data_IF_950362807758
#
_entry.id   IF_950362807758
#
_cell.length_a   1.000
_cell.length_b   1.000
_cell.length_c   1.000
_cell.angle_alpha   90.00
_cell.angle_beta   90.00
_cell.angle_gamma   90.00
#
_symmetry.space_group_name_H-M   'P 1'
#
loop_
_entity.id
_entity.type
_entity.pdbx_description
1 polymer ?
#
# COMPACT_ATOMS: atom_id res chain seq x y z
N UNK A 1 -3.42 3.80 5.82
CA UNK A 1 -2.08 4.02 5.30
C UNK A 1 -2.00 5.50 6.70
N UNK A 2 -2.48 6.60 6.74
CA UNK A 2 -2.54 8.24 7.01
C UNK A 2 -2.17 7.06 8.70
N UNK A 3 -2.73 6.96 9.63
CA UNK A 3 -2.41 6.68 10.81
C UNK A 3 -1.08 5.76 11.12
N UNK A 4 -0.72 5.14 10.23
CA UNK A 4 0.84 4.51 9.91
C UNK A 4 1.52 6.03 10.26
N UNK A 5 1.48 6.50 8.85
CA UNK A 5 2.64 7.44 8.78
C UNK A 5 2.56 8.34 9.92
N UNK A 6 1.58 9.06 10.40
CA UNK A 6 1.08 10.04 11.79
C UNK A 6 1.96 9.19 12.96
N UNK A 7 2.09 7.41 12.89
CA UNK A 7 2.55 6.86 14.52
C UNK A 7 3.97 7.12 13.92
N UNK A 8 4.87 6.85 12.64
CA UNK A 8 5.91 6.74 12.18
C UNK A 8 7.15 7.84 12.21
N UNK A 9 6.09 9.17 11.98
CA UNK A 9 6.65 10.09 11.52
C UNK A 9 6.07 11.39 12.05
N UNK A 10 6.15 11.58 13.50
CA UNK A 10 5.73 12.65 14.08
C UNK A 10 6.04 13.72 13.91
N UNK A 11 7.05 14.20 13.68
CA UNK A 11 7.72 15.58 13.17
C UNK A 11 7.07 16.08 11.30
N UNK A 12 6.17 15.25 11.05
CA UNK A 12 5.99 15.60 9.83
C UNK A 12 4.40 15.84 9.92
N UNK A 13 3.71 16.16 9.39
CA UNK A 13 1.86 16.67 9.45
C UNK A 13 1.36 16.00 7.93
N UNK A 14 0.95 14.87 7.81
CA UNK A 14 0.63 14.38 6.40
C UNK A 14 -1.12 14.80 6.61
N UNK A 15 -1.21 15.12 5.02
CA UNK A 15 -2.91 15.34 4.85
C UNK A 15 -2.91 14.57 3.83
N UNK A 16 -3.75 13.93 3.43
CA UNK A 16 -4.40 13.40 2.17
C UNK A 16 -5.49 13.93 1.34
N UNK A 17 -5.14 14.02 0.13
CA UNK A 17 -5.27 14.86 -0.92
C UNK A 17 -6.41 13.90 -1.96
N UNK A 18 -5.98 12.29 -1.94
CA UNK A 18 -7.05 11.46 -2.51
C UNK A 18 -8.17 11.23 -2.11
N UNK A 19 -9.38 11.02 -2.74
CA UNK A 19 -10.50 10.41 -2.20
C UNK A 19 -10.76 9.36 -1.35
N UNK A 20 -11.04 9.01 -0.24
CA UNK A 20 -11.57 7.56 0.20
C UNK A 20 -12.25 6.77 -0.51
N UNK A 21 -12.24 6.37 -1.42
CA UNK A 21 -12.93 5.54 -2.13
C UNK A 21 -13.26 4.42 -1.33
N UNK A 22 -14.78 3.90 -0.87
CA UNK A 22 -15.48 2.72 -0.64
C UNK A 22 -15.71 2.32 -1.38
N UNK A 23 -14.91 1.56 -1.77
CA UNK A 23 -15.54 0.07 -2.92
C UNK A 23 -16.81 -0.25 -2.21
N UNK A 24 -17.65 -0.44 -3.21
CA UNK A 24 -19.37 -1.12 -3.10
C UNK A 24 -19.02 -2.49 -2.81
N UNK A 25 -19.13 -2.49 -1.12
CA UNK A 25 -19.58 -3.74 -0.52
C UNK A 25 -20.49 -4.92 -1.43
N UNK A 26 -19.83 -5.36 -2.38
CA UNK A 26 -20.87 -6.28 -3.78
C UNK A 26 -20.30 -7.48 -3.71
N UNK A 27 -20.66 -8.68 -3.42
CA UNK A 27 -20.28 -10.00 -3.57
C UNK A 27 -19.83 -10.18 -4.93
N UNK A 28 -18.63 -10.63 -5.18
CA UNK A 28 -18.05 -10.84 -6.35
C UNK A 28 -18.52 -11.81 -7.30
N UNK A 29 -19.32 -11.72 -8.22
CA UNK A 29 -20.22 -12.52 -9.56
C UNK A 29 -19.18 -13.34 -10.26
N UNK A 30 -18.78 -14.46 -9.83
CA UNK A 30 -18.04 -14.83 -10.53
C UNK A 30 -17.69 -14.38 -12.51
N UNK A 31 -16.78 -14.52 -13.20
CA UNK A 31 -16.44 -13.98 -14.11
C UNK A 31 -16.60 -12.63 -14.41
N UNK A 32 -16.97 -11.66 -13.52
CA UNK A 32 -16.90 -10.21 -13.64
C UNK A 32 -15.49 -9.87 -13.11
N UNK A 33 -14.68 -9.08 -14.29
CA UNK A 33 -13.24 -8.40 -14.40
C UNK A 33 -13.66 -7.03 -13.88
N UNK A 34 -13.59 -6.51 -12.38
CA UNK A 34 -14.13 -4.93 -11.95
C UNK A 34 -12.66 -4.40 -11.87
N UNK A 35 -12.62 -3.96 -13.41
CA UNK A 35 -11.43 -3.08 -13.61
C UNK A 35 -10.18 -2.88 -12.81
N UNK A 36 -9.66 -4.47 -13.13
CA UNK A 36 -8.10 -4.45 -13.01
C UNK A 36 -7.14 -3.61 -14.19
N UNK A 37 -6.33 -3.14 -13.73
CA UNK A 37 -5.00 -2.00 -14.10
C UNK A 37 -5.89 -0.44 -14.22
N UNK A 38 -6.77 0.18 -13.54
CA UNK A 38 -7.33 1.08 -13.60
C UNK A 38 -6.62 2.54 -12.78
N UNK A 39 -5.19 1.44 -11.15
CA UNK A 39 -5.17 2.35 -10.31
C UNK A 39 -4.02 3.43 -10.62
N UNK A 40 -3.37 2.49 -10.86
CA UNK A 40 -1.97 3.68 -11.15
C UNK A 40 -2.14 4.86 -12.26
N UNK A 41 -3.07 4.99 -12.99
CA UNK A 41 -3.17 5.60 -14.23
C UNK A 41 -3.82 6.53 -13.49
N UNK A 42 -5.27 6.16 -13.43
CA UNK A 42 -6.24 7.00 -12.29
C UNK A 42 -5.52 7.68 -11.28
N UNK A 43 -4.66 6.99 -10.72
CA UNK A 43 -3.98 7.89 -9.54
C UNK A 43 -3.17 9.21 -10.55
N UNK A 44 -2.18 8.69 -11.41
CA UNK A 44 -2.03 10.02 -12.42
C UNK A 44 -2.75 10.69 -12.71
N UNK A 45 -3.90 10.72 -13.43
CA UNK A 45 -4.85 11.45 -13.49
C UNK A 45 -5.13 12.30 -12.20
N UNK A 46 -5.62 12.04 -11.37
CA UNK A 46 -6.18 12.69 -9.65
C UNK A 46 -4.74 13.35 -9.49
N UNK A 47 -3.32 12.84 -9.54
CA UNK A 47 -2.55 13.56 -9.04
C UNK A 47 -2.63 15.13 -9.65
N UNK A 48 -2.87 15.35 -10.88
CA UNK A 48 -2.61 16.50 -12.08
C UNK A 48 -3.99 17.59 -11.58
N UNK A 49 -5.58 16.97 -10.96
CA UNK A 49 -6.34 17.45 -10.89
C UNK A 49 -6.53 17.87 -9.30
N UNK A 50 -5.47 16.95 -8.03
CA UNK A 50 -5.86 17.25 -7.27
C UNK A 50 -4.62 18.38 -6.49
N UNK A 51 -3.43 18.34 -7.21
CA UNK A 51 -2.53 18.76 -7.12
C UNK A 51 -2.92 20.33 -7.47
N UNK A 52 -3.47 20.80 -8.51
CA UNK A 52 -3.50 21.95 -8.90
C UNK A 52 -4.47 22.69 -8.06
N UNK A 53 -5.69 22.08 -8.06
CA UNK A 53 -6.77 22.06 -6.72
C UNK A 53 -6.07 22.80 -5.50
N UNK A 54 -5.00 21.84 -5.08
CA UNK A 54 -4.25 22.48 -3.61
C UNK A 54 -2.98 23.01 -3.63
N UNK A 55 -3.07 23.73 -4.78
CA UNK A 55 -1.50 24.62 -5.05
C UNK A 55 -2.27 26.40 -5.44
N UNK A 56 -3.65 26.17 -5.90
CA UNK A 56 -4.71 27.17 -6.14
C UNK A 56 -5.12 28.11 -5.31
N UNK A 57 -5.42 26.97 -4.16
CA UNK A 57 -6.61 27.02 -2.79
C UNK A 57 -6.32 26.34 -1.51
N UNK A 58 -5.18 26.53 -1.16
CA UNK A 58 -4.77 25.87 -0.20
C UNK A 58 -3.05 26.39 0.76
N UNK A 59 -3.02 25.76 1.91
CA UNK A 59 -1.59 25.88 1.78
C UNK A 59 -0.50 25.24 1.69
N UNK A 60 0.70 26.43 1.27
CA UNK A 60 1.91 25.43 0.82
C UNK A 60 2.31 23.89 1.73
N UNK A 61 2.65 23.08 1.12
CA UNK A 61 3.13 21.81 0.86
C UNK A 61 4.59 21.94 0.72
N UNK A 62 5.37 21.24 1.49
CA UNK A 62 6.63 20.98 1.86
C UNK A 62 7.19 19.87 1.03
N UNK A 63 6.06 18.95 1.12
CA UNK A 63 6.58 18.13 0.31
C UNK A 63 4.89 17.19 -0.69
N UNK A 64 5.37 16.83 -1.59
CA UNK A 64 4.64 15.82 -2.53
C UNK A 64 4.71 14.42 -2.20
N UNK A 65 3.96 13.50 -1.28
CA UNK A 65 3.91 12.20 -1.23
C UNK A 65 2.67 11.74 -1.85
N UNK A 66 3.44 10.57 -2.77
CA UNK A 66 2.59 9.96 -3.68
C UNK A 66 2.91 8.55 -3.16
N UNK A 67 1.38 7.38 -2.48
CA UNK A 67 2.10 6.18 -2.63
C UNK A 67 0.97 5.48 -2.76
N UNK A 68 1.44 4.31 -4.07
CA UNK A 68 0.13 3.08 -4.41
C UNK A 68 0.61 1.40 -4.53
N UNK A 69 -0.28 1.07 -4.76
CA UNK A 69 -0.01 -0.59 -4.69
C UNK A 69 0.74 -0.50 -6.25
N UNK A 70 1.63 -1.16 -6.09
CA UNK A 70 3.03 -1.66 -7.59
C UNK A 70 1.90 -2.21 -7.99
N UNK A 71 1.32 -3.78 -7.65
CA UNK A 71 0.62 -3.98 -8.59
C UNK A 71 1.69 -4.88 -9.37
N UNK A 72 2.17 -5.27 -9.08
CA UNK A 72 3.71 -6.53 -9.96
C UNK A 72 3.86 -5.50 -11.41
N UNK A 73 4.00 -4.08 -11.29
CA UNK A 73 4.59 -3.11 -12.04
C UNK A 73 6.72 -3.08 -12.08
N UNK A 74 6.52 -2.32 -12.93
CA UNK A 74 7.92 -1.78 -13.08
C UNK A 74 7.97 -0.70 -12.17
N UNK A 75 8.66 -0.96 -11.32
CA UNK A 75 8.67 0.40 -10.04
C UNK A 75 9.03 1.50 -10.89
N UNK A 76 10.18 1.30 -11.49
CA UNK A 76 10.53 2.98 -12.30
C UNK A 76 10.17 3.44 -13.02
N UNK A 77 9.16 2.67 -14.21
CA UNK A 77 8.32 2.78 -14.89
C UNK A 77 7.01 3.44 -14.28
N UNK A 78 6.46 3.11 -12.95
CA UNK A 78 5.56 3.95 -12.34
C UNK A 78 6.03 5.33 -11.77
N UNK A 79 7.43 5.17 -11.14
CA UNK A 79 7.79 6.50 -10.59
C UNK A 79 7.79 7.07 -11.70
N UNK A 80 8.91 7.06 -12.98
CA UNK A 80 8.45 8.22 -13.51
C UNK A 80 7.29 8.60 -14.58
N UNK A 81 5.96 7.86 -14.80
CA UNK A 81 4.66 8.66 -14.40
C UNK A 81 4.22 8.94 -13.89
N UNK A 82 4.40 9.16 -12.50
CA UNK A 82 3.64 10.04 -11.22
C UNK A 82 4.90 11.08 -11.36
N UNK A 83 6.07 10.92 -11.36
CA UNK A 83 6.86 12.26 -12.02
C UNK A 83 5.89 13.49 -12.85
N UNK A 84 6.06 12.62 -13.92
CA UNK A 84 5.43 13.48 -15.20
C UNK A 84 4.21 13.61 -14.68
N UNK A 85 3.11 13.46 -14.13
CA UNK A 85 1.93 13.95 -13.52
C UNK A 85 2.06 15.07 -12.72
N UNK A 86 3.25 15.06 -11.61
CA UNK A 86 3.15 16.13 -10.86
C UNK A 86 3.90 17.52 -11.72
N UNK A 87 4.67 17.29 -12.67
CA UNK A 87 5.89 18.16 -13.70
C UNK A 87 4.39 18.81 -14.30
N UNK A 88 3.77 18.30 -14.68
CA UNK A 88 2.48 19.23 -15.86
C UNK A 88 1.83 20.17 -14.92
N UNK A 89 1.84 20.21 -13.47
CA UNK A 89 1.14 20.76 -12.67
C UNK A 89 2.08 22.40 -12.08
N UNK A 90 1.49 23.49 -13.10
CA UNK A 90 2.54 24.93 -12.52
C UNK A 90 2.32 24.95 -11.05
N UNK A 91 3.61 25.42 -10.57
CA UNK A 91 3.85 25.50 -9.02
C UNK A 91 4.57 24.13 -8.40
N UNK A 92 4.46 23.17 -9.19
CA UNK A 92 4.58 21.99 -8.28
C UNK A 92 6.09 21.78 -8.56
N UNK A 93 6.65 22.21 -9.66
CA UNK A 93 8.18 21.90 -9.95
C UNK A 93 9.03 22.40 -8.44
N UNK A 94 8.63 23.45 -7.81
CA UNK A 94 9.70 23.94 -6.59
C UNK A 94 9.66 22.91 -5.58
N UNK A 95 8.15 21.95 -5.32
CA UNK A 95 8.20 20.90 -4.25
C UNK A 95 9.08 19.83 -4.28
N UNK A 96 9.75 19.71 -3.23
CA UNK A 96 10.06 18.22 -2.60
C UNK A 96 9.05 16.98 -3.26
N UNK A 97 9.82 15.89 -4.05
CA UNK A 97 8.82 15.30 -4.31
C UNK A 97 9.39 13.52 -3.55
N UNK A 98 8.18 12.73 -3.17
CA UNK A 98 8.64 11.34 -2.65
C UNK A 98 7.49 10.51 -2.91
N UNK A 99 8.50 9.01 -3.98
CA UNK A 99 7.19 8.18 -4.53
C UNK A 99 7.54 7.13 -4.19
N UNK A 100 6.65 6.67 -3.44
CA UNK A 100 6.45 5.04 -2.38
C UNK A 100 5.97 4.31 -3.38
N UNK A 101 5.97 2.55 -3.05
CA UNK A 101 5.05 1.39 -3.31
C UNK A 101 4.88 0.82 -2.15
N UNK A 102 3.76 0.15 -2.26
CA UNK A 102 3.50 -1.11 -1.55
C UNK A 102 3.63 -2.05 -2.41
N UNK A 103 4.33 -3.23 -2.40
CA UNK A 103 4.60 -4.45 -3.47
C UNK A 103 4.50 -5.70 -2.52
N UNK A 104 3.54 -6.62 -3.44
CA UNK A 104 2.75 -6.04 -4.64
C UNK A 104 1.46 -5.08 -4.19
N UNK A 105 1.05 -5.50 -2.93
CA UNK A 105 0.41 -4.41 -2.19
C UNK A 105 0.29 -4.25 -0.90
N UNK A 106 -0.48 -3.39 -0.40
CA UNK A 106 0.19 -3.23 1.11
C UNK A 106 -0.38 -4.54 1.91
N UNK A 107 -1.14 -5.90 1.99
CA UNK A 107 -0.89 -7.11 1.97
C UNK A 107 0.23 -7.79 2.66
N UNK A 108 1.19 -7.36 1.73
CA UNK A 108 2.59 -7.94 1.75
C UNK A 108 3.33 -7.12 2.88
N UNK A 109 3.02 -6.19 3.49
CA UNK A 109 3.39 -5.83 4.83
C UNK A 109 2.24 -6.60 5.77
N UNK A 110 1.88 -6.67 5.91
CA UNK A 110 0.94 -7.60 7.18
C UNK A 110 1.57 -8.75 6.71
N UNK A 111 1.67 -9.66 5.61
CA UNK A 111 2.64 -10.90 6.12
C UNK A 111 4.02 -11.02 6.19
N UNK A 112 4.96 -9.86 6.20
CA UNK A 112 6.33 -9.88 6.31
C UNK A 112 6.31 -9.47 7.92
N UNK A 113 5.31 -9.07 8.42
CA UNK A 113 5.23 -9.15 9.92
C UNK A 113 4.04 -9.64 10.36
N UNK A 114 4.06 -10.78 9.73
CA UNK A 114 2.90 -11.97 10.39
C UNK A 114 2.46 -12.13 11.88
N UNK A 115 3.63 -11.98 12.80
CA UNK A 115 3.29 -11.96 14.57
C UNK A 115 2.88 -10.85 15.00
N UNK A 116 3.49 -9.86 14.57
CA UNK A 116 2.66 -8.59 15.02
C UNK A 116 1.34 -8.52 14.56
N UNK A 117 1.02 -8.78 13.06
CA UNK A 117 -0.12 -8.71 12.67
C UNK A 117 -1.10 -9.22 12.57
N UNK A 118 -1.73 -10.37 11.98
CA UNK A 118 -2.20 -11.01 11.61
C UNK A 118 -2.79 -12.30 12.51
N UNK A 119 -1.43 -12.56 13.10
CA UNK A 119 -1.10 -13.78 14.21
C UNK A 119 -1.74 -13.06 15.69
N UNK A 120 -1.65 -12.04 15.98
CA UNK A 120 -2.13 -11.36 17.24
C UNK A 120 -3.43 -10.75 17.16
N UNK A 121 -3.99 -10.67 15.67
CA UNK A 121 -5.16 -9.72 15.34
C UNK A 121 -6.44 -11.04 16.33
N UNK A 122 -7.96 -10.98 17.37
CA UNK A 122 -8.48 -10.83 17.63
C UNK A 122 -9.36 -12.32 16.69
N UNK A 123 -9.83 -11.23 15.28
CA UNK A 123 -10.02 -12.36 14.53
C UNK A 123 -9.62 -13.35 13.90
N UNK A 124 -7.71 -13.60 14.17
CA UNK A 124 -7.13 -14.16 13.09
C UNK A 124 -6.10 -15.70 13.96
N UNK A 125 -6.13 -14.86 15.14
CA UNK A 125 -5.10 -15.43 16.26
C UNK A 125 -5.66 -16.89 16.31
N UNK A 126 -6.92 -17.84 16.17
CA UNK A 126 -7.35 -18.66 16.35
C UNK A 126 -7.04 -19.67 15.31
N UNK A 127 -6.95 -19.05 14.04
CA UNK A 127 -6.47 -19.72 13.10
C UNK A 127 -5.38 -19.36 12.16
N UNK A 128 -4.55 -18.49 12.32
CA UNK A 128 -3.27 -18.15 11.81
C UNK A 128 -2.20 -18.85 11.03
N UNK A 129 -1.94 -19.63 12.23
CA UNK A 129 -1.22 -20.68 11.95
C UNK A 129 -1.51 -21.59 10.60
N UNK A 130 -2.58 -22.17 10.53
CA UNK A 130 -3.75 -22.94 9.08
C UNK A 130 -3.23 -21.80 8.11
N UNK A 131 -3.85 -20.64 8.18
CA UNK A 131 -3.87 -19.74 7.23
C UNK A 131 -2.25 -19.60 6.73
N UNK A 132 -1.46 -19.55 7.43
CA UNK A 132 0.44 -19.25 7.27
C UNK A 132 0.72 -20.66 6.61
N UNK A 133 0.54 -21.60 7.00
CA UNK A 133 0.64 -22.93 6.46
C UNK A 133 0.00 -22.80 4.83
N UNK A 134 -1.35 -22.99 5.00
CA UNK A 134 -1.61 -22.42 3.58
C UNK A 134 -1.29 -21.80 2.36
N UNK A 135 -1.54 -20.11 3.02
CA UNK A 135 -0.32 -18.97 2.39
C UNK A 135 0.84 -19.52 1.70
N UNK A 136 1.65 -19.88 2.46
CA UNK A 136 2.88 -20.36 2.42
C UNK A 136 3.24 -21.82 1.46
N UNK A 137 2.33 -22.41 1.33
CA UNK A 137 2.45 -24.09 0.82
C UNK A 137 1.57 -24.12 -0.42
N UNK A 138 0.56 -23.85 -0.11
CA UNK A 138 -0.43 -23.78 -1.38
C UNK A 138 -0.60 -22.75 -2.45
N UNK A 139 -0.27 -21.60 -1.60
CA UNK A 139 -0.25 -19.80 -2.51
C UNK A 139 1.53 -19.60 -2.73
N UNK A 140 2.25 -20.41 -2.30
CA UNK A 140 3.62 -20.18 -2.76
C UNK A 140 4.04 -19.13 -2.17
N UNK A 141 3.24 -18.27 -1.01
CA UNK A 141 3.89 -17.08 -0.55
C UNK A 141 4.64 -16.69 0.06
N UNK A 142 6.13 -16.27 -0.45
CA UNK A 142 7.16 -16.17 0.32
C UNK A 142 7.17 -15.14 1.50
N UNK A 143 6.79 -15.52 2.91
CA UNK A 143 7.23 -14.65 3.99
C UNK A 143 8.33 -14.33 4.72
N UNK A 144 9.65 -14.28 3.77
CA UNK A 144 11.03 -13.98 4.23
C UNK A 144 10.79 -12.70 2.92
N UNK A 145 10.25 -12.07 2.04
CA UNK A 145 10.36 -11.80 0.93
C UNK A 145 8.95 -11.62 0.25
N UNK A 146 7.90 -11.26 1.05
CA UNK A 146 6.70 -11.14 0.45
C UNK A 146 6.42 -9.99 -0.63
N UNK A 147 7.09 -8.94 -1.00
CA UNK A 147 7.40 -8.31 -2.17
C UNK A 147 7.49 -8.67 -3.72
N UNK A 148 8.15 -9.79 -3.28
CA UNK A 148 8.66 -10.72 -4.49
C UNK A 148 7.41 -11.81 -4.90
N UNK A 149 6.01 -11.65 -4.69
CA UNK A 149 4.98 -12.27 -4.40
C UNK A 149 4.38 -12.27 -5.95
N UNK A 150 3.67 -13.25 -6.38
CA UNK A 150 2.97 -13.22 -7.70
C UNK A 150 3.90 -12.57 -8.98
N UNK A 151 3.33 -12.30 -10.44
CA UNK A 151 4.16 -12.01 -11.21
C UNK A 151 3.16 -11.08 -12.23
N UNK A 152 4.05 -10.09 -12.63
CA UNK A 152 3.05 -9.23 -13.42
C UNK A 152 2.49 -9.73 -14.91
N UNK A 153 0.66 -9.83 -14.86
CA UNK A 153 0.33 -9.64 -15.94
C UNK A 153 -0.44 -8.92 -16.98
N UNK A 154 0.43 -8.73 -18.16
CA UNK A 154 0.38 -7.96 -19.02
C UNK A 154 -0.75 -7.42 -19.67
N UNK A 155 -1.98 -8.85 -19.50
CA UNK A 155 -3.16 -8.36 -20.00
C UNK A 155 -4.16 -7.52 -19.13
N UNK A 156 -4.22 -8.15 -18.25
CA UNK A 156 -4.80 -6.87 -16.98
C UNK A 156 -4.24 -6.10 -16.38
N UNK A 157 -2.69 -5.47 -16.64
CA UNK A 157 -1.70 -4.50 -16.07
C UNK A 157 -2.01 -4.48 -14.55
N UNK A 158 -1.20 -5.65 -14.07
CA UNK A 158 -1.52 -6.06 -12.43
C UNK A 158 -0.83 -7.45 -12.39
N UNK A 159 -0.37 -7.52 -10.59
CA UNK A 159 -0.64 -8.71 -10.60
C UNK A 159 -1.53 -10.02 -10.91
N UNK A 160 -0.67 -11.19 -11.24
CA UNK A 160 -1.29 -12.40 -11.47
C UNK A 160 -2.07 -13.22 -10.61
N UNK A 161 -1.54 -13.18 -9.47
CA UNK A 161 -2.35 -13.13 -7.91
C UNK A 161 -2.48 -11.99 -6.94
N UNK A 162 -3.12 -11.85 -6.14
CA UNK A 162 -3.29 -10.74 -5.11
C UNK A 162 -3.12 -11.23 -3.72
N UNK A 163 -2.13 -11.01 -2.62
CA UNK A 163 -2.38 -11.26 -1.63
C UNK A 163 -3.45 -11.03 -1.07
N UNK A 164 -4.03 -9.94 -1.35
CA UNK A 164 -5.61 -9.98 -0.27
C UNK A 164 -6.60 -11.17 -0.82
N UNK A 165 -6.32 -11.68 -1.89
CA UNK A 165 -7.73 -12.33 -2.28
C UNK A 165 -7.15 -13.88 -2.04
N UNK A 166 -5.96 -13.98 -1.52
CA UNK A 166 -5.06 -15.18 -0.79
C UNK A 166 -5.54 -15.09 0.71
N UNK A 167 -5.56 -13.91 1.56
CA UNK A 167 -5.66 -13.44 2.68
C UNK A 167 -7.48 -13.51 2.96
N UNK A 168 -8.15 -13.26 2.06
CA UNK A 168 -9.40 -13.65 2.15
C UNK A 168 -9.99 -15.10 2.13
N UNK A 169 -9.41 -15.95 1.23
CA UNK A 169 -9.67 -17.42 0.86
C UNK A 169 -9.33 -18.44 1.97
N UNK A 170 -7.94 -17.83 2.47
CA UNK A 170 -7.23 -18.59 3.33
C UNK A 170 -8.31 -18.28 4.49
N UNK A 171 -8.75 -17.20 5.24
CA UNK A 171 -9.58 -17.19 6.61
C UNK A 171 -11.24 -17.66 6.25
N UNK A 172 -11.68 -18.05 4.76
CA UNK A 172 -12.57 -18.81 4.68
C UNK A 172 -12.60 -20.41 4.49
N UNK A 173 -11.08 -20.81 4.00
CA UNK A 173 -10.91 -22.06 4.41
C UNK A 173 -10.82 -22.73 5.70
N UNK A 174 -10.22 -22.14 6.49
CA UNK A 174 -9.91 -22.49 8.28
C UNK A 174 -11.34 -21.70 9.17
N UNK A 175 -12.21 -21.60 8.61
CA UNK A 175 -13.32 -20.91 9.27
C UNK A 175 -12.82 -19.68 10.44
N UNK A 176 -12.12 -18.84 9.81
CA UNK A 176 -11.59 -17.81 11.04
C UNK A 176 -12.79 -16.99 11.62
N UNK A 177 -12.53 -16.25 12.84
CA UNK A 177 -13.28 -15.57 13.65
C UNK A 177 -14.22 -14.64 12.16
N UNK A 178 -13.45 -14.11 11.61
CA UNK A 178 -13.96 -13.31 10.82
C UNK A 178 -13.59 -13.20 9.40
N UNK A 179 -13.67 -13.11 8.14
CA UNK A 179 -13.37 -13.20 6.86
C UNK A 179 -12.52 -12.12 6.53
N UNK A 180 -10.97 -11.75 6.00
CA UNK A 180 -10.30 -10.82 6.05
C UNK A 180 -11.09 -9.77 5.34
N UNK A 181 -10.83 -8.45 5.65
CA UNK A 181 -11.58 -7.68 4.53
C UNK A 181 -10.26 -6.49 4.78
N UNK A 182 -10.22 -6.01 3.40
CA UNK A 182 -8.79 -5.03 2.79
C UNK A 182 -9.15 -3.65 3.86
N UNK A 183 -11.07 -3.59 3.35
CA UNK A 183 -11.00 -2.05 4.29
C UNK A 183 -11.06 -1.69 5.47
N UNK A 184 -11.47 -3.04 6.21
CA UNK A 184 -11.65 -3.06 7.32
C UNK A 184 -9.87 -3.43 8.13
N UNK A 185 -9.59 -4.46 8.06
CA UNK A 185 -8.65 -5.17 8.87
C UNK A 185 -7.45 -4.42 8.31
N UNK A 186 -7.04 -4.20 7.27
CA UNK A 186 -5.79 -3.49 6.54
C UNK A 186 -5.61 -2.19 7.45
N UNK A 187 -5.84 -1.22 7.74
CA UNK A 187 -6.19 -0.27 8.01
C UNK A 187 -5.41 -0.17 9.82
N UNK A 188 -6.08 -1.21 10.54
CA UNK A 188 -5.99 -1.57 11.69
C UNK A 188 -4.86 -2.35 11.78
N UNK A 189 -4.26 -3.32 10.79
CA UNK A 189 -3.10 -4.15 11.27
C UNK A 189 -2.22 -3.41 10.74
N UNK A 190 -2.00 -2.29 9.98
CA UNK A 190 -0.98 -1.66 9.36
C UNK A 190 -0.30 -0.78 10.70
N UNK A 191 -1.24 -0.35 11.68
CA UNK A 191 -0.72 0.37 12.85
C UNK A 191 -0.22 -0.93 14.01
N UNK A 192 -0.09 -1.83 13.66
CA UNK A 192 0.25 -2.96 14.49
C UNK A 192 1.91 -3.65 13.86
N UNK A 193 2.26 -3.05 12.75
CA UNK A 193 3.71 -3.23 12.15
C UNK A 193 4.72 -3.04 13.51
N UNK A 194 5.81 -3.80 13.43
CA UNK A 194 7.03 -3.77 13.60
C UNK A 194 7.76 -3.18 12.53
N UNK A 195 8.58 -1.84 12.22
CA UNK A 195 8.85 -1.37 10.75
C UNK A 195 10.38 -2.47 11.43
N UNK A 196 11.03 -2.40 11.97
CA UNK A 196 12.19 -3.27 11.73
C UNK A 196 12.15 -4.42 10.92
N UNK A 197 11.12 -5.28 11.37
CA UNK A 197 10.75 -6.57 10.82
C UNK A 197 10.43 -6.42 9.47
N UNK A 198 9.53 -5.29 9.32
CA UNK A 198 8.87 -5.19 7.75
C UNK A 198 10.57 -4.98 7.24
N UNK A 199 11.02 -3.67 7.18
CA UNK A 199 12.31 -3.06 6.57
C UNK A 199 13.18 -4.11 6.40
N UNK A 200 13.12 -5.60 7.27
CA UNK A 200 14.55 -6.30 6.99
C UNK A 200 13.87 -7.38 5.69
N UNK A 201 12.97 -6.90 5.56
CA UNK A 201 11.80 -8.46 4.55
C UNK A 201 11.28 -7.47 3.31
N UNK A 202 11.56 -6.15 3.06
CA UNK A 202 10.50 -5.38 2.12
C UNK A 202 11.46 -4.29 1.73
N UNK A 203 12.27 -4.53 0.92
CA UNK A 203 13.28 -3.39 0.26
C UNK A 203 12.58 -2.44 -0.17
N UNK A 204 11.70 -2.61 -1.17
CA UNK A 204 10.82 -1.39 -1.69
C UNK A 204 10.36 -0.49 -0.62
N UNK A 205 9.26 -0.69 0.70
CA UNK A 205 8.85 0.18 2.11
C UNK A 205 10.54 0.06 2.55
N UNK A 206 11.53 -0.42 2.57
CA UNK A 206 12.10 -0.02 3.53
C UNK A 206 13.26 1.65 2.37
N UNK A 207 13.04 1.59 1.35
CA UNK A 207 13.45 2.48 0.59
C UNK A 207 12.08 4.14 0.84
N UNK A 208 11.08 3.55 0.83
CA UNK A 208 10.05 4.46 1.05
C UNK A 208 10.04 5.04 2.89
N UNK A 209 10.23 4.27 3.43
CA UNK A 209 10.77 4.36 4.76
C UNK A 209 11.80 5.39 4.73
N UNK A 210 12.57 4.83 4.71
CA UNK A 210 14.26 5.82 5.14
C UNK A 210 13.87 7.10 4.22
N UNK A 211 13.67 7.22 3.07
CA UNK A 211 12.99 8.46 2.25
C UNK A 211 12.54 9.67 3.42
N UNK A 212 11.24 9.35 3.74
CA UNK A 212 10.51 9.56 4.77
C UNK A 212 11.33 10.22 5.90
N UNK A 213 11.85 9.24 6.70
CA UNK A 213 12.71 9.74 7.97
C UNK A 213 13.64 10.03 7.46
N UNK A 214 14.37 10.52 6.47
CA UNK A 214 15.45 11.17 6.07
C UNK A 214 14.81 12.97 6.17
N UNK A 215 13.70 12.78 4.97
CA UNK A 215 12.48 14.25 5.15
C UNK A 215 12.02 14.39 6.51
N UNK A 216 12.07 13.85 7.14
CA UNK A 216 10.73 14.36 7.88
C UNK A 216 11.75 14.71 9.63
N UNK A 217 12.84 13.65 10.04
CA UNK A 217 13.99 13.87 11.24
C UNK A 217 15.01 15.08 10.36
N UNK A 218 15.23 15.76 9.39
CA UNK A 218 15.74 17.14 8.60
C UNK A 218 15.00 18.27 8.97
N UNK A 219 13.76 18.25 9.57
CA UNK A 219 13.01 19.46 9.40
C UNK A 219 12.99 19.53 11.58
N UNK A 220 14.19 20.42 10.97
CA UNK A 220 14.81 21.34 12.70
C UNK A 220 14.48 23.03 12.31
N UNK A 221 13.58 22.97 12.98
CA UNK A 221 13.07 24.65 12.53
C UNK A 221 14.12 25.50 13.23
N UNK A 222 14.52 25.96 12.33
CA UNK A 222 15.47 27.10 12.71
C UNK A 222 15.49 28.20 13.29
#
# INVERSE_FOLDING_TARGET
MPHFLEKHFSDCQFERKTPIYKKPAGKRKQGVSYGYGKTGKSLAVQIKERLKTALDNEAPCHLILVIDDLDCRDKDKQTQMFLEAIDTVAGAAAIKRLIGFAAPELEAWLIADWDNTVAKHVDFRGCHQAMRWWLSHDKNIPFDAPESFSEYDSDRDCCFEKLSEALIASTEQYECKEIFSKGEHTPLLLGQIDVDKLSNKCPIFNELYNGLSTYCGNVRPN
#
